data_IF_493330988376
#
_entry.id   IF_493330988376
#
_cell.length_a   1.000
_cell.length_b   1.000
_cell.length_c   1.000
_cell.angle_alpha   90.00
_cell.angle_beta   90.00
_cell.angle_gamma   90.00
#
_symmetry.space_group_name_H-M   'P 1'
#
loop_
_entity.id
_entity.type
_entity.pdbx_description
1 polymer ?
#
# COMPACT_ATOMS: atom_id res chain seq x y z
N UNK A 1 22.53 24.09 3.88
CA UNK A 1 22.38 22.57 2.62
C UNK A 1 22.12 21.28 3.37
N UNK A 2 23.31 20.96 3.42
CA UNK A 2 23.57 19.64 4.44
C UNK A 2 22.28 18.66 5.43
N UNK A 3 22.01 20.13 6.43
CA UNK A 3 20.85 19.61 7.54
C UNK A 3 19.18 20.05 6.81
N UNK A 4 19.26 20.48 5.65
CA UNK A 4 17.60 19.68 4.83
C UNK A 4 17.61 19.30 4.48
N UNK A 5 18.95 18.58 3.73
CA UNK A 5 18.92 17.22 3.09
C UNK A 5 18.34 16.41 3.95
N UNK A 6 18.99 15.94 5.59
CA UNK A 6 18.42 15.10 6.38
C UNK A 6 17.63 14.80 6.48
N UNK A 7 16.98 16.07 6.73
CA UNK A 7 15.57 16.21 7.29
C UNK A 7 14.75 15.78 6.18
N UNK A 8 14.64 15.88 5.38
CA UNK A 8 14.01 15.59 4.18
C UNK A 8 14.07 13.82 3.72
N UNK A 9 15.41 13.17 3.70
CA UNK A 9 15.65 12.03 3.67
C UNK A 9 14.94 11.56 4.58
N UNK A 10 15.16 11.72 5.83
CA UNK A 10 14.60 11.23 7.42
C UNK A 10 12.86 11.26 7.22
N UNK A 11 12.27 12.10 6.51
CA UNK A 11 10.66 12.18 6.30
C UNK A 11 10.32 11.15 5.25
N UNK A 12 11.41 10.97 4.20
CA UNK A 12 10.82 9.90 3.15
C UNK A 12 11.24 8.79 3.67
N UNK A 13 11.72 8.10 4.22
CA UNK A 13 12.31 7.14 5.15
C UNK A 13 11.16 6.49 6.02
N UNK A 14 10.50 7.88 6.49
CA UNK A 14 9.28 7.79 7.84
C UNK A 14 8.53 7.48 6.77
N UNK A 15 7.81 7.86 5.85
CA UNK A 15 7.03 7.76 4.89
C UNK A 15 6.69 6.95 4.38
N UNK A 16 8.12 6.08 3.48
CA UNK A 16 8.48 4.61 3.05
C UNK A 16 7.85 3.88 4.19
N UNK A 17 8.48 3.66 5.23
CA UNK A 17 8.29 2.58 6.40
C UNK A 17 6.67 2.76 7.19
N UNK A 18 6.28 3.57 7.10
CA UNK A 18 5.23 3.94 7.68
C UNK A 18 3.52 3.04 6.33
N UNK A 19 4.44 3.36 5.12
CA UNK A 19 3.35 3.18 4.25
C UNK A 19 3.72 1.32 3.91
N UNK A 20 4.92 1.14 4.33
CA UNK A 20 5.07 -0.53 4.21
C UNK A 20 4.36 -1.30 5.68
N UNK A 21 4.23 -0.26 6.73
CA UNK A 21 3.29 -1.15 7.41
C UNK A 21 1.65 -0.86 7.60
N UNK A 22 1.32 0.13 6.48
CA UNK A 22 -0.30 0.25 6.00
C UNK A 22 -0.36 -1.29 5.23
N UNK A 23 0.62 -1.70 4.02
CA UNK A 23 0.48 -2.29 3.69
C UNK A 23 0.33 -3.95 3.86
N UNK A 24 1.51 -4.31 4.82
CA UNK A 24 0.95 -5.28 5.72
C UNK A 24 -0.18 -5.36 7.02
N UNK A 25 -0.70 -4.01 7.44
CA UNK A 25 -1.78 -4.36 7.77
C UNK A 25 -3.07 -4.83 7.10
N UNK A 26 -2.49 -4.24 5.81
CA UNK A 26 -3.82 -4.52 5.14
C UNK A 26 -4.36 -5.76 4.40
N UNK A 27 -2.89 -6.71 4.48
CA UNK A 27 -2.58 -8.23 4.03
C UNK A 27 -3.48 -8.56 5.09
N UNK A 28 -3.51 -8.02 6.17
CA UNK A 28 -4.04 -9.18 7.26
C UNK A 28 -5.34 -8.77 7.68
N UNK A 29 -5.73 -7.56 7.10
CA UNK A 29 -7.14 -7.13 7.06
C UNK A 29 -7.98 -8.38 5.91
N UNK A 30 -7.39 -8.37 4.91
CA UNK A 30 -7.86 -8.96 3.59
C UNK A 30 -7.96 -10.36 3.94
N UNK A 31 -7.21 -10.93 4.78
CA UNK A 31 -7.09 -12.14 5.14
C UNK A 31 -8.46 -12.15 6.00
N UNK A 32 -8.32 -11.89 7.11
CA UNK A 32 -9.58 -11.64 8.28
C UNK A 32 -10.88 -11.91 7.57
N UNK A 33 -11.03 -10.45 6.42
CA UNK A 33 -12.10 -10.05 5.77
C UNK A 33 -12.71 -11.42 5.00
N UNK A 34 -11.63 -11.94 4.25
CA UNK A 34 -12.02 -13.47 3.39
C UNK A 34 -12.21 -14.83 4.44
N UNK A 35 -11.86 -14.65 5.59
CA UNK A 35 -12.06 -15.93 6.18
C UNK A 35 -13.70 -15.98 7.16
N UNK A 36 -13.63 -14.34 7.25
CA UNK A 36 -15.06 -13.94 7.78
C UNK A 36 -16.28 -14.21 6.59
N UNK A 37 -15.60 -14.14 5.14
CA UNK A 37 -16.54 -14.68 4.55
C UNK A 37 -17.04 -16.11 3.92
N UNK A 38 -16.11 -16.94 4.72
CA UNK A 38 -15.62 -18.29 4.87
C UNK A 38 -14.57 -18.97 3.26
N UNK A 39 -14.04 -18.23 3.08
CA UNK A 39 -12.91 -18.54 2.48
C UNK A 39 -11.84 -19.00 3.30
N UNK A 40 -10.88 -19.90 2.66
CA UNK A 40 -9.92 -20.40 3.35
C UNK A 40 -8.73 -19.61 2.59
N UNK A 41 -8.01 -18.82 3.73
CA UNK A 41 -6.40 -18.21 3.34
C UNK A 41 -5.77 -18.27 4.50
N UNK A 42 -5.73 -19.28 5.04
CA UNK A 42 -4.30 -19.35 5.63
C UNK A 42 -3.26 -19.64 5.11
N UNK A 43 -3.01 -20.34 4.59
CA UNK A 43 -2.22 -20.53 3.66
C UNK A 43 -1.82 -20.23 1.87
N UNK A 44 -2.84 -19.57 1.44
CA UNK A 44 -2.22 -18.97 0.20
C UNK A 44 -1.89 -17.60 -0.06
N UNK A 45 -1.04 -17.19 -1.00
CA UNK A 45 0.02 -16.30 -1.43
C UNK A 45 -0.82 -15.24 -1.47
N UNK A 46 -0.41 -14.16 -0.74
CA UNK A 46 -0.74 -12.75 -1.37
C UNK A 46 -1.28 -12.46 -2.42
N UNK A 47 -0.54 -13.13 -3.48
CA UNK A 47 -1.74 -12.54 -4.70
C UNK A 47 -3.10 -13.15 -4.87
N UNK A 48 -2.97 -14.60 -4.23
CA UNK A 48 -4.13 -15.18 -3.97
C UNK A 48 -4.99 -14.43 -3.25
N UNK A 49 -5.03 -14.18 -2.11
CA UNK A 49 -5.51 -13.12 -1.34
C UNK A 49 -6.61 -12.06 -2.38
N UNK A 50 -5.08 -11.58 -2.65
CA UNK A 50 -5.90 -10.11 -3.65
C UNK A 50 -6.78 -10.44 -4.42
N UNK A 51 -6.58 -11.68 -5.31
CA UNK A 51 -7.10 -12.04 -6.56
C UNK A 51 -8.40 -12.48 -5.71
N UNK A 52 -8.83 -13.07 -4.64
CA UNK A 52 -9.43 -13.70 -4.19
C UNK A 52 -11.05 -12.13 -3.61
N UNK A 53 -10.35 -11.21 -3.05
CA UNK A 53 -10.70 -10.16 -2.94
C UNK A 53 -11.52 -8.96 -4.41
N UNK A 54 -10.68 -9.25 -5.18
CA UNK A 54 -11.04 -8.66 -6.06
C UNK A 54 -12.41 -9.26 -6.81
N UNK A 55 -12.41 -10.89 -7.04
CA UNK A 55 -13.31 -11.74 -6.90
C UNK A 55 -14.34 -11.42 -6.29
N UNK A 56 -14.42 -11.21 -5.22
CA UNK A 56 -15.62 -10.82 -4.13
C UNK A 56 -15.63 -9.42 -4.27
N UNK A 57 -15.66 -8.38 -5.14
CA UNK A 57 -15.75 -6.53 -5.67
C UNK A 57 -15.10 -6.03 -4.75
N UNK A 58 -14.59 -6.49 -4.03
CA UNK A 58 -13.17 -5.18 -3.51
C UNK A 58 -12.69 -4.50 -4.40
N UNK A 59 -12.70 -3.01 -4.41
CA UNK A 59 -11.73 -2.64 -5.38
C UNK A 59 -9.99 -2.87 -5.45
N UNK A 60 -9.84 -3.78 -5.32
CA UNK A 60 -8.44 -4.07 -5.42
C UNK A 60 -8.02 -5.06 -6.25
N UNK A 61 -6.68 -5.26 -6.94
CA UNK A 61 -6.13 -6.26 -7.97
C UNK A 61 -4.72 -6.22 -7.52
N UNK A 62 -4.35 -7.11 -8.11
CA UNK A 62 -2.55 -7.67 -7.86
C UNK A 62 -1.92 -6.40 -8.90
N UNK A 63 -1.88 -5.86 -9.73
CA UNK A 63 -1.22 -4.58 -10.20
C UNK A 63 -1.29 -3.37 -9.24
N UNK A 64 -2.60 -2.76 -8.81
CA UNK A 64 -2.55 -2.17 -7.82
C UNK A 64 -1.67 -2.67 -6.36
N UNK A 65 -1.87 -3.22 -6.26
CA UNK A 65 -0.79 -4.14 -4.29
C UNK A 65 0.58 -4.10 -4.86
N UNK A 66 0.74 -4.61 -6.11
CA UNK A 66 2.75 -3.88 -6.76
C UNK A 66 2.54 -2.87 -6.83
N UNK A 67 1.65 -2.15 -7.29
CA UNK A 67 2.37 -0.13 -7.75
C UNK A 67 2.43 -0.07 -6.15
N UNK A 68 1.87 -0.46 -4.90
CA UNK A 68 2.07 -0.01 -3.74
C UNK A 68 3.77 -0.11 -3.33
N UNK A 69 4.23 -1.22 -3.50
CA UNK A 69 5.74 -1.94 -3.32
C UNK A 69 6.62 -0.67 -4.24
N UNK A 70 6.18 -0.71 -5.69
CA UNK A 70 7.29 0.13 -6.08
C UNK A 70 7.24 1.70 -5.86
N UNK A 71 5.87 2.20 -5.79
CA UNK A 71 6.21 3.72 -5.09
C UNK A 71 6.97 3.78 -4.20
N UNK A 72 6.80 2.99 -3.00
CA UNK A 72 7.27 2.63 -2.03
C UNK A 72 8.91 2.24 -1.83
N UNK A 73 9.35 1.90 -2.81
CA UNK A 73 10.80 1.12 -2.78
C UNK A 73 11.44 2.65 -3.78
N UNK A 74 10.80 3.15 -4.46
CA UNK A 74 11.13 4.85 -5.22
C UNK A 74 11.76 5.35 -4.08
N UNK A 75 10.53 6.05 -3.28
CA UNK A 75 11.11 6.63 -1.96
C UNK A 75 12.08 6.38 -0.93
N UNK A 76 12.57 4.97 -1.27
CA UNK A 76 13.88 4.50 -0.90
C UNK A 76 14.97 4.11 -1.09
N UNK A 77 15.10 4.39 -2.62
CA UNK A 77 16.08 4.33 -3.58
C UNK A 77 16.06 5.92 -4.70
N UNK A 78 15.38 6.33 -4.48
CA UNK A 78 16.06 7.60 -5.63
C UNK A 78 16.15 8.88 -4.71
N UNK A 79 16.33 8.74 -3.47
CA UNK A 79 15.97 10.07 -2.92
C UNK A 79 17.01 11.39 -3.13
N UNK A 80 18.03 10.74 -3.96
CA UNK A 80 19.09 12.02 -3.79
C UNK A 80 19.26 12.33 -5.42
N UNK A 81 19.32 11.89 -6.24
CA UNK A 81 19.19 12.32 -7.76
C UNK A 81 18.18 12.61 -8.52
N UNK A 82 16.41 12.07 -8.07
CA UNK A 82 15.69 13.55 -8.65
C UNK A 82 14.22 13.60 -7.91
N UNK A 83 14.37 15.19 -7.62
CA UNK A 83 13.40 15.80 -6.77
C UNK A 83 11.89 15.47 -7.25
N UNK A 84 12.02 15.40 -8.79
CA UNK A 84 10.68 15.57 -9.49
C UNK A 84 9.90 14.09 -9.38
N UNK A 85 11.22 13.41 -9.48
CA UNK A 85 10.18 11.71 -9.26
C UNK A 85 9.95 11.67 -8.00
N UNK A 86 10.50 12.21 -6.63
CA UNK A 86 9.60 12.26 -5.62
C UNK A 86 9.08 12.58 -5.39
N UNK A 87 8.41 13.81 -6.23
CA UNK A 87 7.18 14.76 -5.80
C UNK A 87 6.29 13.69 -6.36
N UNK A 88 6.40 13.79 -7.89
CA UNK A 88 5.85 12.37 -8.65
C UNK A 88 4.77 11.73 -7.71
N UNK A 89 5.96 10.46 -7.32
CA UNK A 89 5.96 9.54 -6.51
C UNK A 89 4.78 9.71 -5.21
N UNK A 90 5.15 11.22 -4.19
CA UNK A 90 4.36 11.49 -3.30
C UNK A 90 2.78 11.52 -3.79
N UNK A 91 2.73 12.19 -5.13
CA UNK A 91 1.31 12.34 -5.54
C UNK A 91 0.80 11.04 -5.66
N UNK A 92 1.02 10.18 -6.58
CA UNK A 92 0.52 8.65 -7.05
C UNK A 92 0.43 8.18 -5.69
N UNK A 93 1.40 8.19 -4.42
CA UNK A 93 0.63 7.54 -3.25
C UNK A 93 -0.56 8.35 -2.27
N UNK A 94 -0.48 9.39 -2.36
CA UNK A 94 -1.14 10.50 -2.05
C UNK A 94 -2.93 9.80 -2.89
N UNK A 95 -3.15 10.17 -4.31
CA UNK A 95 -3.95 9.34 -4.78
C UNK A 95 -4.58 7.59 -4.23
N UNK A 96 -3.43 7.34 -4.30
CA UNK A 96 -3.81 5.63 -3.89
C UNK A 96 -4.24 5.24 -2.24
N UNK A 97 -4.32 6.30 -1.48
CA UNK A 97 -4.46 6.83 -0.18
C UNK A 97 -6.02 6.29 -0.26
N UNK A 98 -6.77 7.21 -1.03
CA UNK A 98 -7.72 7.30 -1.69
C UNK A 98 -8.56 5.58 -1.91
N UNK A 99 -7.86 5.64 -3.01
CA UNK A 99 -8.37 3.75 -3.13
C UNK A 99 -8.24 3.08 -2.08
N UNK A 100 -7.29 3.02 -1.20
CA UNK A 100 -7.45 2.33 -0.05
C UNK A 100 -8.33 2.47 1.26
N UNK A 101 -8.94 3.78 1.41
CA UNK A 101 -10.00 4.04 2.04
C UNK A 101 -11.38 3.78 1.22
N UNK A 102 -11.14 3.81 0.34
CA UNK A 102 -12.69 3.13 -0.48
C UNK A 102 -13.24 0.90 -0.18
N UNK A 103 -11.98 0.77 0.04
CA UNK A 103 -11.57 -0.58 0.31
C UNK A 103 -12.15 -0.80 1.63
N UNK A 104 -11.46 -0.04 2.65
CA UNK A 104 -11.60 -0.31 4.01
C UNK A 104 -12.83 0.26 4.07
N UNK A 105 -13.44 0.91 3.91
CA UNK A 105 -15.29 1.57 3.89
C UNK A 105 -15.64 0.66 4.03
N UNK A 106 -15.69 -0.45 2.29
CA UNK A 106 -16.44 -1.24 1.77
C UNK A 106 -16.09 -2.20 2.98
N UNK A 107 -15.02 -3.24 3.23
CA UNK A 107 -14.76 -3.91 4.29
C UNK A 107 -15.57 -3.68 5.34
N UNK A 108 -15.57 -2.01 5.89
CA UNK A 108 -16.07 -1.92 7.40
C UNK A 108 -17.44 -2.30 6.90
N UNK A 109 -18.47 -1.88 5.34
CA UNK A 109 -19.79 -2.15 5.02
C UNK A 109 -20.94 -3.67 5.55
N UNK A 110 -19.73 -4.69 5.33
CA UNK A 110 -19.67 -5.89 4.81
C UNK A 110 -19.40 -6.92 6.56
N UNK A 111 -18.44 -6.36 7.79
CA UNK A 111 -18.56 -6.72 8.73
C UNK A 111 -20.00 -5.82 9.46
#
# INVERSE_FOLDING_TARGET
>A
MLRQDLNALSLLDSIAYRFSKLQETLGKILRLYLAYQGEDVEEIFMRDVINLAEKRGLPINWSKWVKLRVLRNILIHEYEDDSHLIAETLNQIQSLLEDLKSLIEKIMKEL
#
